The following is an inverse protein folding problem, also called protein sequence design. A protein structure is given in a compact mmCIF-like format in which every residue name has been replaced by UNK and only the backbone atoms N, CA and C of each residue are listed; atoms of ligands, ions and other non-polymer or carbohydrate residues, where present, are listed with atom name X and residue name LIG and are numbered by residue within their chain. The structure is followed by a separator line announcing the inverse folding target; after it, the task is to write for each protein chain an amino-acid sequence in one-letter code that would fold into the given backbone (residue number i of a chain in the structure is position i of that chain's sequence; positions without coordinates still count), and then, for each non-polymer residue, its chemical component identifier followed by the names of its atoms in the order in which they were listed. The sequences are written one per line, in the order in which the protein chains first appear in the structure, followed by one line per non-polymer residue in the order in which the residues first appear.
data_IF_358385361944
#
_entry.id   IF_358385361944
#
_cell.length_a   1.000
_cell.length_b   1.000
_cell.length_c   1.000
_cell.angle_alpha   90.00
_cell.angle_beta   90.00
_cell.angle_gamma   90.00
#
_symmetry.space_group_name_H-M   'P 1'
#
loop_
_entity.id
_entity.type
_entity.pdbx_description
1 polymer ?
#
# COMPACT_ATOMS: atom_id res chain seq x y z
N UNK A 1 32.35 27.36 11.62
CA UNK A 1 31.48 27.28 12.83
C UNK A 1 30.09 27.55 12.33
N UNK A 2 29.22 26.55 12.80
CA UNK A 2 27.75 26.95 12.76
C UNK A 2 26.95 27.15 11.30
N UNK A 3 26.24 26.38 10.68
CA UNK A 3 24.66 25.77 10.79
C UNK A 3 23.70 26.80 10.84
N UNK A 4 22.64 26.29 9.60
CA UNK A 4 21.19 26.79 9.95
C UNK A 4 20.81 25.22 9.42
N UNK A 5 19.86 24.90 10.30
CA UNK A 5 19.14 23.54 10.13
C UNK A 5 18.01 24.12 9.13
N UNK A 6 17.38 23.10 8.40
CA UNK A 6 16.67 23.20 7.08
C UNK A 6 14.92 23.03 8.15
N UNK A 7 13.92 23.42 7.70
CA UNK A 7 12.60 23.17 8.09
C UNK A 7 12.24 22.28 7.66
N UNK A 8 11.33 21.48 8.27
CA UNK A 8 10.89 19.86 8.40
C UNK A 8 9.08 20.30 7.67
N UNK A 9 9.69 20.05 6.55
CA UNK A 9 8.53 20.23 5.17
C UNK A 9 6.92 19.17 6.53
N UNK A 10 5.93 20.03 6.52
CA UNK A 10 4.82 19.55 6.67
C UNK A 10 4.18 19.37 5.61
N UNK A 11 4.03 18.25 5.29
CA UNK A 11 2.95 17.84 4.19
C UNK A 11 1.63 17.38 4.16
N UNK A 12 0.86 19.11 4.12
CA UNK A 12 -0.55 18.96 3.99
C UNK A 12 -1.53 17.72 3.12
N UNK A 13 -2.12 16.97 3.57
CA UNK A 13 -2.75 16.19 3.15
C UNK A 13 -3.89 16.74 2.07
N UNK A 14 -4.02 16.64 0.76
CA UNK A 14 -5.14 17.38 0.49
C UNK A 14 -6.39 16.55 0.60
N UNK A 15 -7.47 16.74 0.89
CA UNK A 15 -9.08 16.22 1.50
C UNK A 15 -9.36 15.86 0.00
N UNK A 16 -9.35 15.05 -0.72
CA UNK A 16 -10.01 14.73 -2.40
C UNK A 16 -11.26 14.28 -2.03
N UNK A 17 -12.18 15.49 -2.80
CA UNK A 17 -13.37 15.62 -3.33
C UNK A 17 -14.28 14.30 -3.71
N UNK A 18 -15.42 13.55 -3.10
CA UNK A 18 -16.13 12.30 -2.95
C UNK A 18 -16.81 12.88 -3.82
N UNK A 19 -17.19 12.29 -5.08
CA UNK A 19 -18.20 11.68 -5.88
C UNK A 19 -18.37 10.11 -5.87
N UNK A 20 -19.64 10.02 -6.00
CA UNK A 20 -20.14 8.54 -4.99
C UNK A 20 -19.42 6.80 -5.56
N UNK A 21 -18.26 6.88 -5.21
CA UNK A 21 -17.59 5.57 -4.98
C UNK A 21 -18.38 4.93 -3.47
N UNK A 22 -19.00 3.55 -3.45
CA UNK A 22 -18.67 2.87 -2.26
C UNK A 22 -18.16 3.57 -1.20
N UNK A 23 -18.12 4.41 -0.63
CA UNK A 23 -17.55 5.19 1.07
C UNK A 23 -18.61 4.05 1.57
N UNK A 24 -17.89 3.03 2.55
CA UNK A 24 -18.96 2.81 3.34
C UNK A 24 -18.82 3.90 4.81
N UNK A 25 -20.38 4.16 4.61
CA UNK A 25 -21.03 5.44 5.63
C UNK A 25 -20.92 5.01 6.71
N UNK A 26 -20.02 4.37 7.38
CA UNK A 26 -19.36 4.09 8.74
C UNK A 26 -18.25 4.82 9.06
N UNK A 27 -17.35 4.61 8.45
CA UNK A 27 -16.10 4.89 8.46
C UNK A 27 -15.45 6.24 7.91
N UNK A 28 -14.39 6.91 8.58
CA UNK A 28 -13.46 7.50 7.86
C UNK A 28 -12.62 7.30 7.71
N UNK A 29 -12.09 7.36 6.33
CA UNK A 29 -10.52 6.70 5.73
C UNK A 29 -9.60 7.84 5.81
N UNK A 30 -8.31 7.84 6.15
CA UNK A 30 -7.11 8.34 5.87
C UNK A 30 -6.41 7.39 4.57
N UNK A 31 -6.19 8.19 3.46
CA UNK A 31 -5.59 7.72 2.40
C UNK A 31 -4.00 7.86 2.74
N UNK A 32 -3.24 7.03 2.96
CA UNK A 32 -2.02 7.25 2.92
C UNK A 32 -1.26 6.19 1.29
N UNK A 33 -0.88 7.38 0.93
CA UNK A 33 -0.09 7.24 -0.36
C UNK A 33 1.44 7.16 -0.49
N UNK A 34 2.36 6.88 -1.48
CA UNK A 34 2.95 5.45 -1.24
C UNK A 34 3.69 5.60 0.38
N UNK A 35 3.52 4.79 0.97
CA UNK A 35 4.62 4.14 2.01
C UNK A 35 5.76 3.60 1.80
N UNK A 36 6.76 4.70 1.95
CA UNK A 36 8.55 3.77 1.86
C UNK A 36 8.69 2.83 3.15
N UNK A 37 8.84 1.90 3.08
CA UNK A 37 9.13 0.76 4.10
C UNK A 37 10.02 0.62 5.03
N UNK A 38 10.12 2.00 5.77
CA UNK A 38 11.07 2.68 6.89
C UNK A 38 10.37 3.81 7.54
N UNK A 39 9.30 3.23 8.63
CA UNK A 39 8.77 4.93 9.01
C UNK A 39 8.10 4.07 10.22
N UNK A 40 8.45 5.42 10.92
CA UNK A 40 7.71 5.07 12.54
C UNK A 40 6.33 5.76 12.30
N UNK A 41 5.34 4.81 12.89
CA UNK A 41 3.35 5.19 12.69
C UNK A 41 2.75 5.07 14.01
N UNK A 42 2.45 5.98 15.00
CA UNK A 42 1.87 6.58 16.06
C UNK A 42 0.65 6.30 16.13
N UNK A 43 0.21 5.31 16.88
CA UNK A 43 -1.30 4.96 16.83
C UNK A 43 -1.74 6.06 18.15
N UNK A 44 -2.58 6.88 18.24
CA UNK A 44 -2.72 7.59 19.27
C UNK A 44 -3.69 7.04 20.19
N UNK A 45 -4.26 7.11 21.03
CA UNK A 45 -4.81 6.59 21.91
C UNK A 45 -6.94 7.20 22.15
N UNK A 46 -7.41 5.82 21.84
CA UNK A 46 -8.40 5.84 20.81
C UNK A 46 -9.51 6.05 22.23
N UNK A 47 -10.95 6.27 22.06
CA UNK A 47 -12.21 5.68 22.97
C UNK A 47 -12.38 4.21 22.38
N UNK A 48 -12.87 3.61 22.89
CA UNK A 48 -13.77 2.57 22.57
C UNK A 48 -13.95 2.11 21.11
N UNK A 49 -13.87 2.78 20.18
CA UNK A 49 -14.18 2.83 18.92
C UNK A 49 -13.47 1.85 18.26
N UNK A 50 -14.13 1.18 17.53
CA UNK A 50 -13.32 0.61 16.48
C UNK A 50 -11.87 1.33 15.40
N UNK A 51 -11.11 0.60 15.45
CA UNK A 51 -9.56 1.28 14.46
C UNK A 51 -9.18 0.05 13.45
N UNK A 52 -8.48 0.25 12.56
CA UNK A 52 -8.13 -0.58 12.13
C UNK A 52 -6.52 -0.11 11.31
N UNK A 53 -5.36 -0.53 11.32
CA UNK A 53 -4.00 0.14 10.22
C UNK A 53 -3.82 -1.23 9.46
N UNK A 54 -4.60 -1.51 8.18
CA UNK A 54 -4.14 -2.65 6.74
C UNK A 54 -3.00 -1.68 5.92
N UNK A 55 -2.28 -3.22 5.89
CA UNK A 55 -1.28 -2.54 5.34
C UNK A 55 -0.88 -3.12 4.13
N UNK A 56 -1.13 -2.57 3.06
CA UNK A 56 -1.07 -3.13 1.68
C UNK A 56 0.81 -3.15 0.77
N UNK A 57 1.06 -4.27 0.43
CA UNK A 57 2.05 -4.19 -0.74
C UNK A 57 1.71 -2.98 -1.95
N UNK A 58 2.48 -3.12 -2.56
CA UNK A 58 2.16 -2.23 -4.19
C UNK A 58 1.25 -2.95 -4.81
N UNK A 59 0.99 -4.13 -4.80
CA UNK A 59 0.23 -4.79 -5.76
C UNK A 59 -1.28 -4.99 -5.71
N UNK A 60 -1.37 -4.45 -3.54
CA UNK A 60 -2.58 -4.59 -3.16
C UNK A 60 -2.41 -5.80 -2.47
N UNK A 61 -1.92 -7.04 -2.26
CA UNK A 61 -1.88 -7.76 -0.72
C UNK A 61 -1.97 -7.08 0.35
N UNK A 62 -2.87 -7.54 1.02
CA UNK A 62 -2.86 -7.38 2.80
C UNK A 62 -2.05 -8.15 3.42
N UNK A 63 -0.97 -7.78 3.68
CA UNK A 63 -0.34 -8.60 4.32
C UNK A 63 0.08 -8.22 5.92
N UNK A 64 -0.45 -7.37 6.28
CA UNK A 64 -0.51 -7.17 7.75
C UNK A 64 -1.67 -6.32 8.29
N UNK A 65 -2.62 -6.12 9.16
CA UNK A 65 -3.48 -5.66 10.06
C UNK A 65 -2.94 -5.70 11.39
N UNK A 66 -3.20 -3.83 12.49
CA UNK A 66 -2.71 -3.73 13.18
C UNK A 66 -4.10 -3.23 13.95
N UNK A 67 -4.73 -3.72 14.42
CA UNK A 67 -6.82 -3.44 14.77
C UNK A 67 -6.95 -3.70 16.41
N UNK A 68 -7.84 -2.77 16.63
CA UNK A 68 -8.20 -2.73 17.81
C UNK A 68 -8.78 -4.39 18.49
N UNK A 69 -9.44 -4.32 17.31
CA UNK A 69 -10.03 -6.24 17.30
C UNK A 69 -9.06 -7.37 17.64
N UNK A 70 -8.03 -7.23 17.11
CA UNK A 70 -6.79 -8.22 17.54
C UNK A 70 -5.79 -8.19 18.52
N UNK A 71 -6.32 -7.39 19.73
CA UNK A 71 -5.55 -6.63 21.10
C UNK A 71 -4.48 -6.18 20.81
N UNK A 72 -4.24 -4.90 19.39
CA UNK A 72 -3.10 -4.54 19.48
C UNK A 72 -3.50 -2.86 20.39
N UNK A 73 -2.74 -2.22 20.71
CA UNK A 73 -2.35 -0.94 21.83
C UNK A 73 -1.85 0.16 21.05
N UNK A 74 -2.46 1.26 21.28
CA UNK A 74 -2.04 2.51 20.78
C UNK A 74 -0.53 2.80 21.05
N UNK A 75 0.30 3.46 20.65
CA UNK A 75 1.14 3.98 20.28
C UNK A 75 2.21 3.40 19.14
N UNK A 76 3.76 3.38 19.45
CA UNK A 76 4.88 3.35 18.62
C UNK A 76 4.75 2.08 17.93
N UNK A 77 4.88 2.34 16.86
CA UNK A 77 5.00 1.08 15.51
C UNK A 77 5.80 1.34 14.75
N UNK A 78 7.00 0.20 13.97
CA UNK A 78 8.07 0.54 13.26
C UNK A 78 7.44 -0.31 11.70
N UNK A 79 7.18 0.56 10.88
CA UNK A 79 6.90 -0.23 9.74
C UNK A 79 8.43 -0.52 8.62
N UNK A 80 8.77 -1.50 8.62
CA UNK A 80 10.09 -1.70 7.81
C UNK A 80 10.04 -3.13 6.87
N UNK A 81 11.03 -2.88 5.22
CA UNK A 81 10.88 -3.64 4.43
C UNK A 81 11.72 -4.93 5.10
N UNK A 82 11.25 -6.04 4.77
CA UNK A 82 12.00 -7.34 5.08
C UNK A 82 12.25 -8.36 3.97
N UNK A 83 13.30 -9.31 3.81
CA UNK A 83 12.70 -10.51 2.84
C UNK A 83 12.33 -11.48 2.96
N UNK A 84 12.23 -11.97 4.17
CA UNK A 84 11.14 -12.91 4.58
C UNK A 84 10.60 -12.10 6.16
N UNK A 85 9.33 -13.07 6.89
CA UNK A 85 8.44 -12.46 7.88
C UNK A 85 7.90 -11.65 8.32
N UNK A 86 7.00 -11.77 6.66
CA UNK A 86 6.00 -10.45 6.59
C UNK A 86 5.09 -10.73 7.78
N UNK A 87 4.16 -9.48 7.91
CA UNK A 87 3.04 -9.27 8.83
C UNK A 87 3.34 -8.83 10.12
N UNK A 88 2.92 -8.63 11.11
CA UNK A 88 3.17 -8.26 12.51
C UNK A 88 3.29 -8.90 13.82
N UNK A 89 4.77 -8.11 14.11
CA UNK A 89 6.03 -9.17 15.22
C UNK A 89 5.82 -7.96 16.11
N UNK A 90 5.59 -8.65 17.30
CA UNK A 90 5.22 -8.00 18.43
C UNK A 90 6.64 -7.70 19.23
N UNK A 91 6.85 -6.60 19.64
CA UNK A 91 8.21 -5.94 20.01
C UNK A 91 8.47 -6.46 21.97
N UNK A 92 9.80 -6.63 22.00
CA UNK A 92 9.91 -7.09 23.56
C UNK A 92 9.60 -5.75 24.17
N UNK A 93 8.98 -6.30 25.38
CA UNK A 93 9.04 -5.19 26.48
C UNK A 93 9.80 -3.92 26.73
N UNK A 94 10.98 -4.39 26.60
CA UNK A 94 12.16 -3.63 26.37
C UNK A 94 12.49 -2.62 25.08
N UNK A 95 11.81 -2.94 24.16
CA UNK A 95 11.81 -1.96 22.75
C UNK A 95 11.03 -0.44 23.27
N UNK A 96 11.29 0.71 22.28
CA UNK A 96 10.38 1.99 22.47
C UNK A 96 8.74 1.60 21.53
N UNK A 97 9.20 0.04 20.79
CA UNK A 97 7.89 0.30 19.89
C UNK A 97 6.68 -0.90 20.63
N UNK A 98 5.58 -0.71 20.34
CA UNK A 98 4.79 -2.12 20.39
C UNK A 98 4.97 -3.18 19.67
N UNK A 99 4.94 -3.07 18.11
CA UNK A 99 5.26 -4.06 16.99
C UNK A 99 5.95 -3.25 15.55
N UNK A 100 6.64 -4.47 15.27
CA UNK A 100 7.19 -4.35 14.07
C UNK A 100 6.50 -4.63 12.80
N UNK A 101 6.14 -3.75 11.45
CA UNK A 101 4.96 -4.14 10.45
C UNK A 101 6.37 -4.10 9.70
N UNK A 102 6.31 -6.10 9.33
CA UNK A 102 7.51 -6.22 8.14
C UNK A 102 6.71 -6.74 7.02
N UNK A 103 7.03 -5.53 5.81
CA UNK A 103 6.64 -5.24 4.48
C UNK A 103 7.41 -6.11 3.52
N UNK A 104 6.90 -6.78 2.84
CA UNK A 104 7.67 -7.69 1.90
C UNK A 104 8.24 -7.12 0.71
N UNK A 105 7.76 -5.55 0.76
CA UNK A 105 7.61 -4.68 -0.30
C UNK A 105 8.41 -3.41 0.19
N UNK A 106 9.26 -2.37 -0.85
CA UNK A 106 9.57 -0.87 -0.04
C UNK A 106 8.64 0.00 -0.29
N UNK A 107 7.62 -0.50 -1.49
CA UNK A 107 6.52 0.93 -1.44
C UNK A 107 5.10 -0.12 -1.09
N UNK A 108 4.38 0.55 -0.79
CA UNK A 108 2.66 0.41 -0.86
C UNK A 108 1.98 1.30 0.07
N UNK A 109 0.76 0.90 0.37
CA UNK A 109 -0.50 1.80 0.65
C UNK A 109 -0.99 0.92 2.13
N UNK A 110 -1.20 1.96 2.91
CA UNK A 110 -1.83 2.17 4.15
C UNK A 110 -3.71 2.71 3.83
N UNK A 111 -4.53 1.89 4.16
CA UNK A 111 -5.99 2.27 3.80
C UNK A 111 -6.77 2.37 5.58
N UNK A 112 -5.96 3.37 6.52
CA UNK A 112 -6.52 3.42 7.55
C UNK A 112 -7.70 3.68 7.95
N UNK A 113 -8.69 2.81 8.73
CA UNK A 113 -10.65 3.13 9.12
C UNK A 113 -10.46 2.70 10.44
N UNK A 114 -11.61 4.60 10.54
CA UNK A 114 -11.64 4.70 12.13
C UNK A 114 -13.26 4.83 12.14
N UNK A 115 -14.15 4.08 12.88
CA UNK A 115 -15.20 4.15 12.82
C UNK A 115 -15.77 5.04 13.29
N UNK A 116 -16.84 5.84 12.85
CA UNK A 116 -17.76 7.25 12.91
C UNK A 116 -18.93 5.99 13.83
N UNK A 117 -19.47 6.40 14.91
CA UNK A 117 -20.01 5.63 16.11
C UNK A 117 -21.26 6.51 15.40
N UNK A 118 -21.68 7.91 15.05
CA UNK A 118 -22.47 8.74 15.42
C UNK A 118 -22.52 9.60 14.11
N UNK A 119 -23.23 9.97 13.10
CA UNK A 119 -22.99 10.67 12.02
C UNK A 119 -23.86 12.12 12.25
N UNK A 120 -22.85 13.03 13.64
CA UNK A 120 -22.95 14.01 14.60
C UNK A 120 -21.92 14.63 14.16
N UNK A 121 -21.87 15.74 14.53
CA UNK A 121 -20.59 17.03 14.17
C UNK A 121 -19.68 16.89 15.70
N UNK A 122 -20.29 16.03 16.73
CA UNK A 122 -19.30 16.23 17.93
C UNK A 122 -18.66 14.67 17.66
N UNK A 123 -19.12 14.00 17.26
CA UNK A 123 -18.17 12.50 17.28
C UNK A 123 -17.40 13.16 15.73
N UNK A 124 -18.03 13.20 14.68
CA UNK A 124 -16.75 13.62 13.49
C UNK A 124 -16.02 14.91 14.14
N UNK A 125 -16.26 15.42 15.34
CA UNK A 125 -14.89 16.33 15.52
C UNK A 125 -13.88 14.98 16.07
N UNK A 126 -14.16 14.26 16.89
CA UNK A 126 -13.00 13.47 17.74
C UNK A 126 -12.67 12.68 16.73
N UNK A 127 -13.30 11.82 15.94
CA UNK A 127 -12.48 10.86 14.58
C UNK A 127 -11.41 12.30 14.07
N UNK A 128 -11.82 13.37 13.44
CA UNK A 128 -10.77 14.49 12.69
C UNK A 128 -9.76 14.86 13.56
N UNK A 129 -9.64 14.86 15.03
CA UNK A 129 -8.87 15.42 16.02
C UNK A 129 -8.40 14.01 16.36
N UNK A 130 -8.45 12.90 16.21
CA UNK A 130 -7.82 11.38 16.18
C UNK A 130 -6.97 11.42 14.84
N UNK A 131 -7.44 11.99 13.84
CA UNK A 131 -7.03 11.32 12.24
C UNK A 131 -5.87 12.84 12.33
N UNK A 132 -6.18 13.85 12.96
CA UNK A 132 -4.83 14.72 13.19
C UNK A 132 -3.31 14.23 13.59
N UNK A 133 -3.54 14.01 14.73
CA UNK A 133 -2.60 13.17 15.76
C UNK A 133 -1.96 11.88 15.12
N UNK A 134 -2.74 11.18 13.83
CA UNK A 134 -1.58 10.28 13.27
C UNK A 134 -0.56 10.65 12.92
N UNK A 135 0.82 10.66 13.24
CA UNK A 135 2.08 10.60 12.62
C UNK A 135 2.37 9.70 12.36
N UNK A 136 3.27 9.94 10.61
CA UNK A 136 4.23 9.06 10.24
C UNK A 136 5.13 9.36 10.08
N UNK A 137 6.73 9.20 10.51
CA UNK A 137 7.74 10.00 10.58
C UNK A 137 8.80 8.75 9.90
N UNK A 138 9.48 9.47 8.65
CA UNK A 138 9.97 9.09 7.95
C UNK A 138 11.84 8.70 8.77
N UNK A 139 11.84 7.14 8.94
CA UNK A 139 13.67 6.90 9.40
C UNK A 139 14.43 6.71 8.17
N UNK A 140 15.89 6.74 8.79
CA UNK A 140 16.76 6.60 8.06
C UNK A 140 17.05 5.33 7.66
N UNK A 141 17.34 5.13 5.98
CA UNK A 141 17.81 3.62 5.54
C UNK A 141 19.14 3.00 6.80
N UNK A 142 19.04 2.36 7.38
CA UNK A 142 20.12 1.49 7.77
C UNK A 142 20.53 0.74 6.63
N UNK A 143 22.04 0.30 7.18
CA UNK A 143 22.60 -1.01 6.26
C UNK A 143 21.38 -1.99 6.41
N UNK A 144 21.02 -2.41 5.78
CA UNK A 144 20.26 -3.59 5.41
C UNK A 144 19.60 -3.98 4.21
N UNK A 145 18.43 -4.48 3.75
CA UNK A 145 17.90 -4.70 2.74
C UNK A 145 17.47 -4.06 1.82
N UNK A 146 17.51 -2.58 2.44
CA UNK A 146 16.87 -1.34 2.24
C UNK A 146 18.07 -0.37 1.08
N UNK A 147 19.14 -1.15 1.13
CA UNK A 147 20.45 -0.37 0.49
C UNK A 147 19.98 -0.89 -1.14
N UNK A 148 20.35 0.40 -1.62
CA UNK A 148 19.84 0.51 -3.21
C UNK A 148 18.60 0.96 -3.48
N UNK A 149 17.92 0.82 -2.72
CA UNK A 149 16.09 1.36 -2.61
C UNK A 149 15.82 2.50 -3.05
N UNK A 150 15.54 3.60 -3.95
CA UNK A 150 15.63 4.69 -3.96
C UNK A 150 13.80 5.29 -3.72
N UNK A 151 13.89 6.54 -3.28
CA UNK A 151 12.26 6.78 -2.30
C UNK A 151 11.38 6.85 -3.96
N UNK A 152 10.59 6.63 -3.53
CA UNK A 152 9.43 6.33 -4.52
C UNK A 152 9.35 7.35 -5.34
N UNK A 153 9.69 7.68 -7.02
CA UNK A 153 9.24 8.95 -7.42
C UNK A 153 8.15 9.08 -7.89
N UNK A 154 6.92 9.56 -7.23
CA UNK A 154 5.84 9.89 -8.17
C UNK A 154 6.07 10.87 -9.69
N UNK A 155 7.29 11.07 -10.17
CA UNK A 155 7.11 11.77 -11.62
C UNK A 155 6.87 10.76 -12.24
N UNK A 156 6.57 9.28 -11.98
CA UNK A 156 7.00 8.35 -12.76
C UNK A 156 5.74 8.44 -13.46
N UNK A 157 4.53 8.54 -12.49
CA UNK A 157 3.03 8.49 -12.99
C UNK A 157 2.88 9.75 -14.04
N UNK A 158 3.19 10.90 -13.82
CA UNK A 158 2.70 11.96 -14.51
C UNK A 158 3.21 11.92 -15.94
N UNK A 159 5.01 11.21 -15.52
CA UNK A 159 5.85 11.18 -17.09
C UNK A 159 5.29 9.87 -17.84
N UNK A 160 4.18 8.95 -17.53
CA UNK A 160 3.27 8.26 -18.26
C UNK A 160 2.06 8.53 -18.76
N UNK A 161 1.65 9.67 -17.94
CA UNK A 161 -0.33 9.70 -18.00
C UNK A 161 -0.08 10.45 -19.60
N UNK A 162 0.56 11.06 -20.21
CA UNK A 162 0.18 11.66 -21.15
C UNK A 162 0.78 11.17 -22.90
N UNK A 163 1.42 9.93 -22.36
CA UNK A 163 2.54 9.11 -23.56
C UNK A 163 2.41 8.36 -24.66
N UNK A 164 1.62 7.58 -23.53
CA UNK A 164 1.18 6.02 -23.86
C UNK A 164 -0.21 5.29 -23.78
N UNK A 165 -0.41 4.22 -24.60
CA UNK A 165 -1.67 3.67 -24.20
C UNK A 165 -2.13 3.18 -23.19
N UNK A 166 -2.74 2.66 -22.33
CA UNK A 166 -3.56 2.30 -20.94
C UNK A 166 -2.45 0.80 -20.73
N UNK A 167 -2.30 -0.33 -22.11
CA UNK A 167 -1.32 -1.11 -21.73
C UNK A 167 0.02 -0.95 -21.30
N UNK A 168 0.32 -0.03 -22.50
CA UNK A 168 2.06 -0.02 -22.91
C UNK A 168 2.22 1.02 -21.42
N UNK A 169 1.17 1.99 -20.87
CA UNK A 169 1.42 2.95 -19.45
C UNK A 169 1.74 1.60 -18.44
N UNK A 170 0.82 0.56 -18.33
CA UNK A 170 0.45 -0.38 -17.39
C UNK A 170 2.15 -1.14 -17.10
N UNK A 171 2.39 -1.95 -18.98
CA UNK A 171 3.71 -2.57 -18.41
C UNK A 171 5.22 -1.61 -18.35
N UNK A 172 4.75 -0.17 -18.78
CA UNK A 172 5.71 0.21 -18.42
C UNK A 172 6.25 0.81 -17.00
N UNK A 173 5.06 1.21 -16.36
CA UNK A 173 4.91 1.01 -14.51
C UNK A 173 5.66 -0.17 -14.00
N UNK A 174 5.22 -1.39 -14.38
CA UNK A 174 5.63 -2.67 -14.10
C UNK A 174 6.84 -2.80 -14.07
N UNK A 175 7.38 -2.51 -15.15
CA UNK A 175 9.22 -1.83 -15.53
C UNK A 175 10.05 -1.37 -14.31
N UNK A 176 9.32 -0.24 -14.67
CA UNK A 176 10.02 0.50 -13.59
C UNK A 176 9.95 0.35 -12.23
N UNK A 177 8.83 -0.14 -11.85
CA UNK A 177 8.79 -0.62 -10.08
C UNK A 177 8.28 -2.33 -9.40
N UNK A 178 9.05 -2.78 -10.65
CA UNK A 178 8.86 -4.83 -10.26
C UNK A 178 10.14 -4.79 -9.84
N UNK A 179 11.38 -4.47 -10.29
CA UNK A 179 12.90 -4.44 -9.57
C UNK A 179 12.74 -4.18 -8.44
N UNK A 180 12.31 -3.78 -7.44
CA UNK A 180 12.18 -3.27 -5.87
C UNK A 180 11.19 -4.30 -5.40
N UNK A 181 10.14 -4.77 -5.87
CA UNK A 181 8.74 -5.11 -5.49
C UNK A 181 8.11 -6.42 -5.87
N UNK A 182 9.26 -7.49 -5.30
CA UNK A 182 9.29 -8.68 -5.46
C UNK A 182 7.81 -9.42 -4.93
N UNK A 183 7.15 -10.18 -5.53
CA UNK A 183 5.71 -10.94 -5.01
C UNK A 183 6.18 -11.55 -3.51
N UNK A 184 5.13 -11.10 -2.72
CA UNK A 184 5.15 -11.66 -1.25
C UNK A 184 5.36 -13.08 -1.55
N UNK A 185 4.68 -13.90 -1.90
CA UNK A 185 5.06 -15.73 -2.34
C UNK A 185 6.50 -15.46 -2.66
N UNK A 186 7.62 -16.06 -1.98
CA UNK A 186 9.49 -15.96 -2.31
C UNK A 186 8.94 -16.60 -2.96
N UNK A 187 8.41 -18.34 -3.29
CA UNK A 187 8.31 -19.34 -4.35
C UNK A 187 8.31 -19.08 -5.11
N UNK A 188 7.26 -17.76 -5.08
CA UNK A 188 6.90 -17.24 -6.85
C UNK A 188 8.05 -16.53 -7.77
N UNK A 189 8.88 -15.62 -6.90
CA UNK A 189 9.84 -15.01 -7.28
C UNK A 189 10.44 -15.47 -8.59
N UNK A 190 11.10 -15.95 -8.66
CA UNK A 190 11.79 -16.77 -9.48
C UNK A 190 10.96 -16.94 -10.77
N UNK A 191 9.50 -17.69 -10.75
CA UNK A 191 8.72 -17.93 -12.05
C UNK A 191 8.20 -16.74 -12.94
N UNK A 192 7.81 -16.20 -11.38
CA UNK A 192 7.37 -14.12 -12.01
C UNK A 192 7.88 -13.48 -12.82
N UNK A 193 9.55 -13.72 -12.30
CA UNK A 193 10.68 -13.07 -12.97
C UNK A 193 11.05 -13.48 -14.57
N UNK A 194 10.66 -14.62 -14.67
CA UNK A 194 10.52 -15.39 -15.90
C UNK A 194 9.64 -14.78 -16.82
N UNK A 195 8.16 -14.98 -16.15
CA UNK A 195 7.06 -14.78 -17.09
C UNK A 195 7.33 -13.12 -17.25
N UNK A 196 7.71 -11.97 -16.26
CA UNK A 196 8.33 -10.81 -16.74
C UNK A 196 8.97 -10.41 -17.71
N UNK A 197 10.08 -11.11 -17.82
CA UNK A 197 10.71 -11.49 -19.30
C UNK A 197 10.81 -11.50 -19.85
N UNK A 198 9.66 -12.94 -20.22
CA UNK A 198 8.85 -13.15 -21.28
C UNK A 198 7.90 -12.35 -22.00
N UNK A 199 7.33 -11.40 -20.76
CA UNK A 199 6.27 -10.23 -21.02
C UNK A 199 7.37 -8.51 -21.90
N UNK A 200 7.94 -8.99 -21.78
CA UNK A 200 9.11 -8.11 -22.37
C UNK A 200 9.82 -6.82 -21.07
N UNK A 201 9.41 -6.98 -20.09
CA UNK A 201 10.10 -6.02 -19.49
C UNK A 201 11.24 -6.50 -18.40
N UNK A 202 12.21 -5.96 -18.67
CA UNK A 202 13.84 -5.82 -18.40
C UNK A 202 14.01 -5.27 -17.32
N UNK A 203 15.41 -6.07 -17.04
CA UNK A 203 15.65 -5.52 -15.46
C UNK A 203 16.41 -4.37 -15.26
N UNK A 204 16.34 -3.51 -16.48
CA UNK A 204 16.74 -2.01 -16.40
C UNK A 204 15.52 -0.99 -16.20
N UNK A 205 14.58 -1.75 -16.49
CA UNK A 205 13.20 -1.20 -15.70
C UNK A 205 12.63 -0.44 -16.99
N UNK A 206 12.52 -1.04 -18.45
CA UNK A 206 12.20 -0.17 -19.70
C UNK A 206 11.01 -1.55 -19.68
N UNK A 207 10.28 -1.66 -20.98
CA UNK A 207 8.96 -2.38 -21.43
C UNK A 207 9.38 -2.55 -22.72
N UNK A 208 9.25 -3.06 -23.63
CA UNK A 208 9.32 -3.57 -24.77
C UNK A 208 8.54 -4.66 -25.17
N UNK A 209 7.58 -4.38 -25.92
CA UNK A 209 6.78 -5.27 -26.46
C UNK A 209 7.44 -6.35 -27.16
N UNK A 210 6.70 -7.58 -26.86
CA UNK A 210 7.52 -8.50 -27.13
C UNK A 210 7.36 -9.05 -28.92
N UNK A 211 8.25 -9.27 -30.05
CA UNK A 211 7.81 -9.79 -31.68
C UNK A 211 6.91 -10.49 -31.66
N UNK A 212 5.53 -10.01 -32.47
CA UNK A 212 4.35 -10.87 -32.70
C UNK A 212 3.35 -10.70 -31.57
N UNK A 213 3.51 -10.33 -30.71
CA UNK A 213 2.37 -9.92 -29.85
C UNK A 213 1.48 -8.62 -30.12
N UNK A 214 0.20 -8.45 -29.78
CA UNK A 214 -0.81 -7.34 -30.08
C UNK A 214 -1.22 -7.27 -28.57
N UNK A 215 -0.47 -6.03 -27.96
CA UNK A 215 -1.32 -5.28 -26.67
C UNK A 215 -2.23 -5.05 -26.79
N UNK A 216 -2.89 -4.43 -27.46
CA UNK A 216 -4.42 -4.10 -27.53
C UNK A 216 -5.31 -5.32 -27.18
N UNK A 217 -5.05 -6.77 -28.04
CA UNK A 217 -5.78 -8.29 -27.75
C UNK A 217 -5.33 -8.64 -26.56
N UNK A 218 -4.38 -7.97 -26.16
CA UNK A 218 -3.53 -8.48 -24.61
C UNK A 218 -4.43 -8.18 -23.75
N UNK A 219 -4.86 -6.60 -23.53
CA UNK A 219 -5.75 -5.61 -22.82
C UNK A 219 -6.99 -6.40 -22.69
N UNK A 220 -7.39 -6.73 -24.05
CA UNK A 220 -9.30 -6.95 -24.21
C UNK A 220 -9.62 -8.81 -23.45
N UNK A 221 -7.83 -9.23 -23.38
CA UNK A 221 -8.08 -10.56 -23.14
C UNK A 221 -8.08 -10.48 -21.34
N UNK A 222 -7.25 -9.39 -20.46
CA UNK A 222 -6.71 -9.56 -19.19
C UNK A 222 -8.26 -8.99 -18.86
N UNK A 223 -9.27 -8.15 -19.84
CA UNK A 223 -10.17 -7.42 -19.19
C UNK A 223 -10.96 -8.13 -18.81
N UNK A 224 -11.47 -9.16 -20.36
CA UNK A 224 -12.62 -10.74 -20.02
C UNK A 224 -12.09 -11.44 -18.77
N UNK A 225 -10.92 -11.72 -18.42
CA UNK A 225 -10.14 -12.34 -17.89
C UNK A 225 -10.40 -11.86 -16.29
N UNK A 226 -10.08 -10.66 -15.60
CA UNK A 226 -10.61 -9.92 -14.54
C UNK A 226 -11.71 -10.07 -14.41
N UNK A 227 -12.93 -9.87 -15.40
CA UNK A 227 -14.72 -9.44 -15.34
C UNK A 227 -14.87 -11.36 -15.18
N UNK A 228 -14.49 -12.16 -15.07
CA UNK A 228 -14.77 -12.95 -15.54
C UNK A 228 -14.33 -14.02 -14.19
N UNK A 229 -13.74 -13.70 -13.31
CA UNK A 229 -12.41 -14.30 -12.59
C UNK A 229 -13.64 -14.28 -11.17
N UNK A 230 -14.65 -12.94 -11.28
CA UNK A 230 -15.60 -13.28 -9.76
C UNK A 230 -16.76 -14.19 -10.01
N UNK A 231 -16.35 -14.90 -11.01
CA UNK A 231 -17.55 -15.56 -11.45
C UNK A 231 -16.81 -17.20 -11.55
N UNK A 232 -15.66 -17.44 -11.23
CA UNK A 232 -14.91 -18.87 -11.01
C UNK A 232 -15.61 -19.23 -9.75
N UNK A 233 -16.37 -20.57 -9.51
CA UNK A 233 -16.27 -21.41 -8.40
C UNK A 233 -15.72 -21.63 -7.62
N UNK A 234 -15.57 -21.47 -6.32
CA UNK A 234 -14.69 -20.74 -5.13
C UNK A 234 -14.12 -19.54 -4.88
N UNK A 235 -14.22 -18.76 -5.48
CA UNK A 235 -13.78 -17.16 -5.55
C UNK A 235 -14.78 -16.55 -5.00
N UNK A 236 -16.13 -16.94 -5.18
CA UNK A 236 -16.93 -15.97 -4.59
C UNK A 236 -18.36 -17.06 -4.40
N UNK A 237 -19.03 -16.81 -3.44
CA UNK A 237 -19.75 -18.23 -2.22
C UNK A 237 -21.38 -17.10 -2.71
N UNK A 238 -21.57 -18.28 -3.68
CA UNK A 238 -23.23 -17.42 -4.13
C UNK A 238 -24.14 -17.78 -2.87
N UNK A 239 -24.99 -16.63 -2.55
CA UNK A 239 -25.63 -17.03 -0.88
C UNK A 239 -26.98 -16.85 -1.42
N UNK A 240 -27.21 -17.93 -2.83
CA UNK A 240 -28.62 -18.27 -3.80
C UNK A 240 -29.55 -17.03 -3.53
N UNK A 241 -29.69 -15.89 -3.48
CA UNK A 241 -30.38 -14.81 -3.29
C UNK A 241 -29.63 -13.38 -4.92
N UNK A 242 -28.77 -14.03 -5.53
CA UNK A 242 -27.94 -12.75 -6.56
C UNK A 242 -26.85 -12.17 -5.11
N UNK A 243 -26.33 -12.23 -4.40
CA UNK A 243 -25.58 -12.00 -3.55
C UNK A 243 -24.23 -13.08 -3.75
N UNK A 244 -23.03 -12.63 -3.25
CA UNK A 244 -21.99 -13.31 -3.70
C UNK A 244 -20.92 -13.22 -3.07
#
# INVERSE_FOLDING_TARGET
MTSRMGDAGHISVPTVRTDPSQGALTFVYLYGWPIYAYALFEIPEFDDRYWLWPWYDMYGNNFANVSSLQGFKPGKYLLRYTEDNFGVHLASEQDEYRAYVNSPTPYGMLLNRMLVKHWTSEDLSIVHSQQGRMLFTPKARGAGPHKGIPPLDLQIFLNLADSLDIGQTILSLTALLSRYNPPEVVSDRAWIAVALEKAGISSDGTFTQPEGTDLSLDVARANTLAATSRNVSGLSESLCNSWT
#
